data_IF_777063173148
#
_entry.id   IF_777063173148
#
_cell.length_a   1.000
_cell.length_b   1.000
_cell.length_c   1.000
_cell.angle_alpha   90.00
_cell.angle_beta   90.00
_cell.angle_gamma   90.00
#
_symmetry.space_group_name_H-M   'P 1'
#
loop_
_entity.id
_entity.type
_entity.pdbx_description
1 polymer ?
#
# COMPACT_ATOMS: atom_id res chain seq x y z
N UNK A 1 -8.39 -56.97 -56.87
CA UNK A 1 -7.42 -56.42 -57.06
C UNK A 1 -7.14 -56.01 -56.10
N UNK A 2 -5.86 -56.44 -55.63
CA UNK A 2 -4.31 -56.92 -56.17
C UNK A 2 -4.24 -56.42 -57.61
N UNK A 3 -2.54 -56.02 -57.59
CA UNK A 3 -1.27 -56.55 -57.68
C UNK A 3 -0.48 -55.68 -58.40
N UNK A 4 0.87 -55.26 -57.82
CA UNK A 4 1.82 -55.65 -57.01
C UNK A 4 2.53 -54.07 -56.82
N UNK A 5 3.66 -53.96 -55.49
CA UNK A 5 4.55 -54.47 -55.32
C UNK A 5 6.20 -54.12 -55.70
N UNK A 6 6.59 -53.42 -55.61
CA UNK A 6 8.26 -53.52 -54.99
C UNK A 6 9.20 -52.71 -54.74
N UNK A 7 10.19 -52.62 -54.02
CA UNK A 7 11.01 -53.36 -53.40
C UNK A 7 12.10 -53.15 -52.25
N UNK A 8 12.41 -53.33 -51.07
CA UNK A 8 13.33 -52.97 -50.25
C UNK A 8 15.06 -53.13 -51.06
N UNK A 9 16.09 -52.72 -50.26
CA UNK A 9 16.71 -53.01 -49.12
C UNK A 9 17.20 -51.76 -48.50
N UNK A 10 17.81 -52.18 -47.01
CA UNK A 10 18.92 -51.46 -46.71
C UNK A 10 19.96 -51.55 -46.20
N UNK A 11 21.09 -50.51 -45.92
CA UNK A 11 22.65 -50.94 -45.96
C UNK A 11 22.90 -50.15 -44.76
N UNK A 12 24.04 -49.95 -43.64
CA UNK A 12 24.89 -49.44 -43.06
C UNK A 12 26.40 -48.78 -43.69
N UNK A 13 26.62 -47.03 -43.29
CA UNK A 13 27.83 -47.17 -42.74
C UNK A 13 28.34 -45.86 -42.56
N UNK A 14 29.26 -45.95 -41.67
CA UNK A 14 30.57 -44.65 -41.84
C UNK A 14 30.04 -43.19 -41.52
N UNK A 15 31.42 -42.57 -40.35
CA UNK A 15 31.69 -40.85 -40.37
C UNK A 15 30.65 -40.29 -40.29
N UNK A 16 30.89 -39.25 -39.04
CA UNK A 16 31.87 -38.32 -38.84
C UNK A 16 32.61 -37.55 -39.39
N UNK A 17 32.81 -36.14 -39.05
CA UNK A 17 33.07 -35.83 -37.76
C UNK A 17 32.06 -34.27 -37.47
N UNK A 18 32.38 -33.17 -36.74
CA UNK A 18 31.84 -32.72 -35.96
C UNK A 18 31.24 -30.81 -35.90
N UNK A 19 30.39 -30.41 -36.34
CA UNK A 19 30.82 -29.12 -35.35
C UNK A 19 28.92 -28.53 -35.13
N UNK A 20 29.08 -28.41 -33.86
CA UNK A 20 28.71 -27.06 -33.36
C UNK A 20 28.40 -26.73 -31.80
N UNK A 21 28.45 -26.17 -31.19
CA UNK A 21 28.84 -26.47 -29.41
C UNK A 21 27.98 -24.94 -28.72
N UNK A 22 27.36 -25.48 -27.54
CA UNK A 22 26.79 -24.54 -26.33
C UNK A 22 27.01 -25.86 -25.18
N UNK A 23 28.05 -25.83 -24.91
CA UNK A 23 28.95 -26.64 -23.52
C UNK A 23 29.01 -25.71 -22.80
N UNK A 24 28.26 -25.16 -21.38
CA UNK A 24 28.79 -24.28 -20.89
C UNK A 24 29.02 -24.42 -19.15
N UNK A 25 30.62 -24.87 -18.99
CA UNK A 25 30.88 -24.89 -17.89
C UNK A 25 30.52 -24.16 -16.50
N UNK A 26 29.85 -25.31 -15.81
CA UNK A 26 29.11 -25.67 -14.64
C UNK A 26 30.69 -25.51 -14.25
N UNK A 27 31.94 -24.20 -13.41
CA UNK A 27 32.36 -24.23 -12.83
C UNK A 27 32.68 -24.37 -11.18
N UNK A 28 33.43 -25.57 -10.99
CA UNK A 28 33.73 -26.14 -9.63
C UNK A 28 33.57 -24.91 -8.55
N UNK A 29 32.53 -25.35 -7.29
CA UNK A 29 32.12 -24.06 -6.36
C UNK A 29 33.20 -23.87 -5.63
N UNK A 30 34.02 -24.63 -5.12
CA UNK A 30 35.68 -24.20 -4.98
C UNK A 30 36.39 -23.36 -5.50
N UNK A 31 36.57 -22.83 -6.77
CA UNK A 31 37.43 -21.99 -7.54
C UNK A 31 35.75 -20.48 -6.99
N UNK A 32 34.87 -20.32 -7.20
CA UNK A 32 33.94 -19.57 -6.81
C UNK A 32 34.51 -18.94 -5.05
N UNK A 33 34.33 -19.60 -4.38
CA UNK A 33 34.63 -19.64 -2.23
C UNK A 33 36.03 -18.84 -2.49
N UNK A 34 37.03 -19.76 -3.51
CA UNK A 34 38.30 -19.19 -3.55
C UNK A 34 38.43 -17.50 -3.53
N UNK A 35 37.46 -17.04 -4.76
CA UNK A 35 38.01 -16.04 -5.52
C UNK A 35 37.44 -14.91 -4.34
N UNK A 36 35.92 -15.15 -3.33
CA UNK A 36 35.35 -14.51 -2.62
C UNK A 36 36.20 -14.66 -1.04
N UNK A 37 37.12 -15.59 -1.18
CA UNK A 37 37.81 -15.51 0.42
C UNK A 37 39.22 -14.46 0.20
N UNK A 38 39.27 -14.48 -1.03
CA UNK A 38 40.51 -13.41 -1.68
C UNK A 38 40.02 -12.02 -1.96
N UNK A 39 38.77 -11.58 -2.20
CA UNK A 39 37.97 -10.57 -2.28
C UNK A 39 38.01 -10.31 -0.84
N UNK A 40 37.43 -11.26 -0.01
CA UNK A 40 37.31 -10.30 1.22
C UNK A 40 38.64 -10.57 1.93
N UNK A 41 39.84 -10.69 1.94
CA UNK A 41 41.23 -10.59 2.48
C UNK A 41 41.77 -9.14 1.66
N UNK A 42 41.47 -9.04 0.49
CA UNK A 42 42.01 -7.47 -0.02
C UNK A 42 41.21 -6.85 0.98
N UNK A 43 39.64 -6.32 0.81
CA UNK A 43 38.87 -5.37 1.69
C UNK A 43 39.49 -5.20 3.10
N UNK A 44 39.97 -6.58 3.82
CA UNK A 44 40.40 -6.45 4.94
C UNK A 44 41.81 -5.75 5.45
N UNK A 45 42.63 -5.75 4.23
CA UNK A 45 44.10 -4.97 3.92
C UNK A 45 43.65 -3.77 3.86
N UNK A 46 42.88 -3.23 2.80
CA UNK A 46 42.33 -2.17 2.29
C UNK A 46 41.92 -0.85 3.73
N UNK A 47 41.03 -1.50 4.09
CA UNK A 47 40.69 -0.74 5.87
C UNK A 47 41.45 -0.91 6.52
N UNK A 48 42.64 -1.68 6.56
CA UNK A 48 43.89 -1.71 7.93
C UNK A 48 44.79 -0.84 7.47
N UNK A 49 44.43 0.26 5.87
CA UNK A 49 45.73 1.19 5.77
C UNK A 49 45.34 2.07 6.09
N UNK A 50 43.29 2.64 5.62
CA UNK A 50 42.76 3.65 5.62
C UNK A 50 42.48 4.05 6.88
N UNK A 51 42.37 2.72 7.91
CA UNK A 51 42.49 3.16 9.32
C UNK A 51 43.86 3.67 10.09
N UNK A 52 44.63 3.59 9.36
CA UNK A 52 46.51 4.05 9.65
C UNK A 52 46.65 5.47 9.31
N UNK A 53 46.39 5.64 8.49
CA UNK A 53 46.24 7.12 7.81
C UNK A 53 45.45 7.98 8.12
N UNK A 54 44.74 7.67 8.68
CA UNK A 54 43.18 8.18 9.24
C UNK A 54 44.48 9.65 10.29
N UNK A 55 43.80 11.21 10.59
CA UNK A 55 44.12 12.01 11.52
C UNK A 55 43.86 11.78 12.63
N UNK A 56 44.56 11.51 13.85
CA UNK A 56 43.97 11.62 15.30
C UNK A 56 42.48 12.58 15.47
N UNK A 57 42.24 11.86 15.76
CA UNK A 57 40.67 12.45 16.26
C UNK A 57 40.72 13.86 16.86
N UNK A 58 40.28 14.96 16.17
CA UNK A 58 40.07 16.45 16.36
C UNK A 58 39.68 16.17 18.41
N UNK A 59 40.78 16.97 19.11
CA UNK A 59 39.95 17.31 20.60
C UNK A 59 38.39 17.86 20.46
N UNK A 60 37.88 16.60 21.65
CA UNK A 60 36.61 16.94 21.73
C UNK A 60 36.47 18.58 21.31
N UNK A 61 35.44 19.78 20.76
CA UNK A 61 34.62 20.59 21.23
C UNK A 61 34.30 20.25 21.91
N UNK A 62 33.74 22.07 22.76
CA UNK A 62 32.74 21.66 23.86
C UNK A 62 31.27 21.49 23.84
N UNK A 63 30.97 19.99 22.86
CA UNK A 63 29.86 20.10 22.85
C UNK A 63 28.27 20.21 23.67
N UNK A 64 27.76 21.58 23.25
CA UNK A 64 26.91 21.50 24.16
C UNK A 64 25.94 20.84 24.60
N UNK A 65 25.94 20.03 25.85
CA UNK A 65 25.21 18.81 25.91
C UNK A 65 23.64 18.66 26.06
N UNK A 66 23.35 18.89 25.04
CA UNK A 66 21.58 18.80 24.42
C UNK A 66 21.15 17.57 24.65
N UNK A 67 20.90 17.44 25.26
CA UNK A 67 19.94 15.43 26.00
C UNK A 67 18.79 15.57 24.81
N UNK A 68 18.85 14.16 24.59
CA UNK A 68 17.71 14.00 23.39
C UNK A 68 16.68 14.66 24.47
N UNK A 69 15.16 15.49 23.71
CA UNK A 69 14.17 15.92 24.30
C UNK A 69 13.17 14.19 24.49
N UNK A 70 13.72 13.26 23.70
CA UNK A 70 12.73 12.08 24.21
C UNK A 70 13.23 11.47 25.74
N UNK A 71 14.44 11.82 25.98
CA UNK A 71 15.01 11.72 27.50
C UNK A 71 14.50 12.48 28.47
N UNK A 72 14.43 13.76 28.56
CA UNK A 72 13.91 14.95 28.93
C UNK A 72 12.48 14.82 29.53
N UNK A 73 11.64 14.59 28.08
CA UNK A 73 10.51 14.66 28.38
C UNK A 73 9.67 13.29 28.42
N UNK A 74 10.32 12.06 28.34
CA UNK A 74 9.79 10.77 28.29
C UNK A 74 8.78 10.59 27.14
N UNK A 75 8.06 9.42 27.04
CA UNK A 75 7.28 9.17 25.49
C UNK A 75 5.97 9.51 25.48
N UNK A 76 5.15 9.83 26.78
CA UNK A 76 4.29 10.24 26.82
C UNK A 76 4.16 11.91 26.72
N UNK A 77 4.68 12.57 27.07
CA UNK A 77 4.88 14.08 26.36
C UNK A 77 5.51 14.28 25.15
N UNK A 78 6.02 13.04 24.45
CA UNK A 78 6.78 13.04 23.03
C UNK A 78 5.35 12.99 22.37
N UNK A 79 4.40 12.05 22.59
CA UNK A 79 3.12 11.62 22.07
C UNK A 79 2.16 13.06 22.16
N UNK A 80 2.17 14.04 23.07
CA UNK A 80 1.43 14.62 22.73
C UNK A 80 1.83 15.78 22.54
N UNK A 81 3.42 16.12 22.30
CA UNK A 81 4.34 17.14 20.92
C UNK A 81 3.78 16.80 19.97
N UNK A 82 3.97 15.56 19.27
CA UNK A 82 3.95 14.83 17.86
C UNK A 82 2.57 14.99 17.74
N UNK A 83 1.58 15.18 18.34
CA UNK A 83 -0.03 14.81 18.17
C UNK A 83 -0.06 16.69 17.70
N UNK A 84 0.52 17.31 17.48
CA UNK A 84 0.50 18.76 17.30
C UNK A 84 0.69 19.13 16.11
N UNK A 85 1.73 18.03 15.35
CA UNK A 85 2.18 18.08 14.25
C UNK A 85 1.27 17.96 13.07
N UNK A 86 2.25 17.76 11.42
CA UNK A 86 1.54 17.35 10.50
C UNK A 86 1.67 16.03 10.30
N UNK A 87 1.02 14.98 9.59
CA UNK A 87 1.12 13.42 9.21
C UNK A 87 2.84 13.21 8.53
N UNK A 88 3.06 14.19 7.91
CA UNK A 88 4.37 14.37 7.28
C UNK A 88 5.32 14.67 8.34
N UNK A 89 5.85 15.45 8.56
CA UNK A 89 6.76 15.53 10.52
C UNK A 89 6.78 14.39 10.98
N UNK A 90 5.27 13.76 11.70
CA UNK A 90 5.15 12.77 12.04
C UNK A 90 5.93 11.68 11.66
N UNK A 91 5.75 11.46 10.42
CA UNK A 91 6.56 10.37 9.27
C UNK A 91 8.44 9.86 9.53
N UNK A 92 8.64 11.62 9.30
CA UNK A 92 10.11 12.28 9.43
C UNK A 92 10.67 11.46 10.97
N UNK A 93 9.56 12.06 11.82
CA UNK A 93 10.16 11.80 13.04
C UNK A 93 10.10 10.09 13.27
N UNK A 94 9.60 9.18 12.66
CA UNK A 94 10.11 7.72 12.98
C UNK A 94 11.87 7.44 12.04
N UNK A 95 12.27 8.54 11.49
CA UNK A 95 13.53 8.38 10.99
C UNK A 95 14.67 8.85 11.99
N UNK A 96 14.49 9.37 12.74
CA UNK A 96 15.53 10.35 13.53
C UNK A 96 16.57 9.38 14.34
N UNK A 97 15.32 8.25 15.20
CA UNK A 97 16.58 6.65 15.81
C UNK A 97 15.35 6.03 16.57
N UNK A 98 15.83 5.04 16.89
CA UNK A 98 15.04 3.42 17.46
C UNK A 98 14.41 3.71 18.33
N UNK A 99 14.81 5.10 19.40
CA UNK A 99 13.64 5.40 20.50
C UNK A 99 12.51 6.47 20.27
N UNK A 100 13.19 7.34 19.13
CA UNK A 100 11.42 8.39 18.49
C UNK A 100 11.23 7.02 17.66
N UNK A 101 11.28 5.94 16.94
CA UNK A 101 10.25 5.73 16.06
C UNK A 101 9.63 4.79 16.93
N UNK A 102 9.52 3.98 18.10
CA UNK A 102 8.48 3.71 18.97
C UNK A 102 7.50 4.35 19.17
N UNK A 103 7.84 6.01 19.45
CA UNK A 103 6.84 7.09 19.96
C UNK A 103 6.42 7.40 18.83
N UNK A 104 6.79 7.47 17.83
CA UNK A 104 6.72 8.22 15.80
C UNK A 104 5.56 7.07 15.61
N UNK A 105 5.42 5.56 15.84
CA UNK A 105 4.87 5.05 15.44
C UNK A 105 3.46 4.49 16.09
N UNK A 106 3.43 4.91 17.30
CA UNK A 106 2.62 4.98 17.90
C UNK A 106 0.83 5.31 17.32
N UNK A 107 0.07 4.30 17.33
CA UNK A 107 -1.45 4.66 17.46
C UNK A 107 -2.20 5.57 17.87
N UNK A 108 -1.96 5.60 18.72
CA UNK A 108 -2.33 7.03 19.43
C UNK A 108 -2.46 8.15 18.82
N UNK A 109 -1.19 8.22 17.50
CA UNK A 109 -0.54 9.93 17.15
C UNK A 109 -1.51 9.02 15.91
N UNK A 110 -1.81 8.17 15.33
CA UNK A 110 -2.06 7.42 13.87
C UNK A 110 -3.55 7.35 13.96
N UNK A 111 -4.30 7.19 14.64
CA UNK A 111 -5.46 7.42 14.90
C UNK A 111 -6.06 8.45 14.15
N UNK A 112 -5.39 9.59 14.94
CA UNK A 112 -6.07 11.18 14.26
C UNK A 112 -5.95 11.60 13.09
N UNK A 113 -4.33 10.70 12.45
CA UNK A 113 -4.13 10.93 11.57
C UNK A 113 -4.85 10.64 10.41
N UNK A 114 -5.51 8.86 10.46
CA UNK A 114 -6.38 8.42 9.51
C UNK A 114 -7.88 9.70 9.86
N UNK A 115 -8.08 9.75 11.21
CA UNK A 115 -9.54 10.62 10.80
C UNK A 115 -9.04 11.83 10.24
N UNK A 116 -7.75 12.50 10.65
CA UNK A 116 -7.48 13.97 9.79
C UNK A 116 -7.75 13.37 7.95
N UNK A 117 -7.28 12.46 7.92
CA UNK A 117 -7.28 11.66 6.40
C UNK A 117 -8.49 11.42 5.72
N UNK A 118 -9.18 10.25 6.37
CA UNK A 118 -10.85 10.31 6.01
C UNK A 118 -11.69 11.35 6.19
N UNK A 119 -11.76 12.34 6.98
CA UNK A 119 -12.45 13.25 6.65
C UNK A 119 -13.07 13.71 5.49
N UNK A 120 -13.83 13.99 5.19
CA UNK A 120 -14.84 14.50 3.65
C UNK A 120 -14.66 13.25 3.13
N UNK A 121 -13.58 12.44 2.83
CA UNK A 121 -13.38 11.11 1.99
C UNK A 121 -15.11 10.28 1.78
N UNK A 122 -15.49 10.45 0.41
CA UNK A 122 -16.46 9.24 0.32
C UNK A 122 -16.54 7.98 0.06
N UNK A 123 -15.14 7.22 0.46
CA UNK A 123 -14.65 5.92 0.10
C UNK A 123 -13.27 5.76 0.95
N UNK A 124 -13.14 5.10 1.81
CA UNK A 124 -11.98 4.40 2.36
C UNK A 124 -12.03 2.93 2.77
N UNK A 125 -10.83 2.69 1.76
CA UNK A 125 -11.00 1.24 1.47
C UNK A 125 -10.64 0.06 2.92
N UNK A 126 -11.43 -0.56 2.47
CA UNK A 126 -11.51 -2.17 3.85
C UNK A 126 -9.94 -2.81 4.30
N UNK A 127 -9.34 -2.69 3.06
CA UNK A 127 -8.21 -3.03 3.40
C UNK A 127 -7.27 -1.70 4.41
N UNK A 128 -7.46 -0.83 4.97
CA UNK A 128 -7.30 0.25 5.70
C UNK A 128 -7.79 0.49 6.96
N UNK A 129 -9.41 -0.27 6.93
CA UNK A 129 -9.66 -0.53 8.41
C UNK A 129 -10.07 -2.13 8.86
N UNK A 130 -9.04 -2.77 8.40
CA UNK A 130 -8.92 -4.35 9.03
C UNK A 130 -8.33 -4.25 10.87
N UNK A 131 -9.22 -4.94 11.38
CA UNK A 131 -9.06 -5.17 12.90
C UNK A 131 -7.63 -5.47 13.13
N UNK A 132 -6.75 -5.13 13.74
CA UNK A 132 -5.48 -5.44 14.10
C UNK A 132 -4.38 -4.85 13.23
N UNK A 133 -4.78 -4.22 12.45
CA UNK A 133 -3.52 -3.60 11.30
C UNK A 133 -3.36 -2.17 12.21
N UNK A 134 -2.04 -2.02 12.34
CA UNK A 134 -1.55 -0.70 12.91
C UNK A 134 -1.95 0.62 12.24
N UNK A 135 -2.47 1.50 12.33
CA UNK A 135 -3.15 3.00 12.38
C UNK A 135 -1.92 3.48 11.69
N UNK A 136 -0.41 3.41 11.89
CA UNK A 136 0.41 3.31 11.04
C UNK A 136 0.38 3.05 9.24
N UNK A 137 0.26 1.67 9.47
CA UNK A 137 -0.19 1.11 8.11
C UNK A 137 -1.42 1.14 7.77
N UNK A 138 -2.32 1.74 8.16
CA UNK A 138 -4.11 2.31 7.87
C UNK A 138 -3.51 3.15 7.10
N UNK A 139 -3.12 4.65 7.30
CA UNK A 139 -2.77 5.76 6.95
C UNK A 139 -1.78 5.53 5.76
N UNK A 140 -1.04 4.58 5.73
CA UNK A 140 0.29 4.46 5.04
C UNK A 140 -1.35 4.01 3.49
N UNK A 141 -1.38 2.37 3.11
CA UNK A 141 -2.56 2.03 2.73
C UNK A 141 -3.48 2.96 2.19
N UNK A 142 -3.95 4.31 3.47
CA UNK A 142 -5.27 4.80 2.99
C UNK A 142 -4.57 6.13 1.98
N UNK A 143 -3.34 6.40 2.00
CA UNK A 143 -2.42 7.36 1.38
C UNK A 143 -1.87 6.90 -0.54
N UNK A 144 -1.81 5.50 -0.45
CA UNK A 144 -1.59 4.84 -1.73
C UNK A 144 -2.80 4.69 -2.47
N UNK A 145 -3.94 4.25 -1.66
CA UNK A 145 -5.44 4.24 -2.23
C UNK A 145 -5.27 5.62 -2.61
N UNK A 146 -5.23 7.07 -2.26
CA UNK A 146 -5.63 8.23 -2.82
C UNK A 146 -4.78 8.27 -4.08
N UNK A 147 -4.40 7.53 -4.75
CA UNK A 147 -3.56 8.16 -6.03
C UNK A 147 -4.14 7.60 -7.05
N UNK A 148 -4.85 6.16 -6.85
CA UNK A 148 -6.26 5.67 -7.65
C UNK A 148 -6.97 6.83 -8.38
N UNK A 149 -6.76 6.97 -9.36
CA UNK A 149 -8.18 7.47 -10.39
C UNK A 149 -9.45 7.06 -10.74
N UNK A 150 -9.35 5.62 -10.72
CA UNK A 150 -10.48 4.73 -10.52
C UNK A 150 -11.15 3.78 -9.50
N UNK A 151 -13.03 4.23 -9.44
CA UNK A 151 -12.58 3.13 -8.12
C UNK A 151 -13.32 2.03 -9.10
N UNK A 152 -13.23 0.84 -8.92
CA UNK A 152 -13.49 -0.40 -9.22
C UNK A 152 -15.07 -1.14 -8.90
N UNK A 153 -15.13 -1.77 -9.42
CA UNK A 153 -16.93 -2.76 -8.94
C UNK A 153 -16.76 -3.49 -7.20
N UNK A 154 -15.55 -3.95 -7.17
CA UNK A 154 -15.38 -4.37 -5.73
C UNK A 154 -15.30 -3.05 -4.65
N UNK A 155 -14.93 -1.98 -4.95
CA UNK A 155 -15.07 -0.98 -4.11
C UNK A 155 -16.22 -0.70 -3.79
N UNK A 156 -17.02 -0.35 -5.01
CA UNK A 156 -18.48 -0.27 -5.00
C UNK A 156 -19.53 -1.36 -3.94
N UNK A 157 -19.22 -2.50 -4.37
CA UNK A 157 -19.85 -3.93 -3.67
C UNK A 157 -19.42 -3.81 -2.29
N UNK A 158 -18.36 -3.38 -1.33
CA UNK A 158 -17.60 -4.05 -0.35
C UNK A 158 -18.63 -3.59 0.52
N UNK A 159 -19.21 -2.01 0.49
CA UNK A 159 -19.96 -1.23 2.03
C UNK A 159 -20.92 -1.00 1.40
N UNK A 160 -22.16 -0.04 2.53
CA UNK A 160 -23.24 0.59 2.08
C UNK A 160 -22.80 1.82 2.19
N UNK A 161 -23.69 2.41 1.17
CA UNK A 161 -23.03 3.83 0.54
C UNK A 161 -24.77 4.57 1.13
N UNK A 162 -24.12 5.54 2.18
CA UNK A 162 -25.01 6.70 2.27
C UNK A 162 -25.48 7.69 0.97
N UNK A 163 -26.52 7.95 0.66
CA UNK A 163 -26.96 8.68 -0.22
C UNK A 163 -27.90 9.96 -0.05
N UNK A 164 -28.01 11.05 -0.30
CA UNK A 164 -28.54 12.09 -0.13
C UNK A 164 -28.76 12.94 -1.95
N UNK A 165 -29.76 13.82 -1.88
CA UNK A 165 -30.03 14.83 -3.22
C UNK A 165 -29.19 15.92 -2.17
N UNK A 166 -28.35 16.72 -3.41
CA UNK A 166 -28.09 17.70 -3.22
C UNK A 166 -28.51 19.09 -3.27
N UNK A 167 -28.13 20.14 -2.73
CA UNK A 167 -29.48 21.44 -2.55
C UNK A 167 -30.55 21.77 -4.25
N UNK A 168 -29.00 21.63 -5.21
CA UNK A 168 -29.66 21.85 -6.31
C UNK A 168 -31.31 20.87 -6.74
N UNK A 169 -31.21 19.93 -6.62
CA UNK A 169 -32.60 18.61 -6.79
C UNK A 169 -33.51 19.61 -6.73
N UNK A 170 -34.59 19.22 -7.59
CA UNK A 170 -36.22 19.89 -7.62
C UNK A 170 -36.62 19.41 -6.54
N UNK A 171 -36.86 20.12 -5.95
CA UNK A 171 -38.07 20.11 -4.43
C UNK A 171 -39.07 18.84 -4.21
N UNK A 172 -39.19 18.34 -5.20
CA UNK A 172 -39.74 16.98 -5.26
C UNK A 172 -39.26 15.73 -4.89
N UNK A 173 -37.73 15.57 -5.33
CA UNK A 173 -36.64 14.28 -4.59
C UNK A 173 -36.50 15.44 -3.20
N UNK A 174 -36.05 16.39 -3.18
CA UNK A 174 -35.72 17.17 -1.77
C UNK A 174 -37.01 16.54 -0.62
N UNK A 175 -38.28 16.23 -1.09
CA UNK A 175 -39.23 16.26 0.03
C UNK A 175 -40.09 14.80 0.37
N UNK A 176 -38.46 13.55 -0.28
CA UNK A 176 -38.73 12.41 -0.27
C UNK A 176 -37.43 12.04 0.71
N UNK A 177 -36.22 13.06 -0.02
CA UNK A 177 -34.82 12.65 1.03
C UNK A 177 -34.94 12.74 2.66
N UNK A 178 -34.81 11.90 3.48
CA UNK A 178 -34.87 11.87 4.96
C UNK A 178 -34.16 12.79 5.21
N UNK A 179 -32.71 12.80 4.92
CA UNK A 179 -31.53 14.06 5.03
C UNK A 179 -32.34 15.72 5.11
N UNK A 180 -32.96 15.97 4.40
CA UNK A 180 -33.86 17.31 3.42
C UNK A 180 -34.82 17.53 4.27
N UNK A 181 -35.13 16.39 5.21
CA UNK A 181 -36.67 16.46 5.73
C UNK A 181 -36.07 16.20 7.42
N UNK A 182 -34.99 16.08 7.97
CA UNK A 182 -34.89 15.33 9.12
C UNK A 182 -35.44 14.37 9.90
N UNK A 183 -36.05 13.62 9.11
CA UNK A 183 -37.18 12.92 9.87
C UNK A 183 -36.80 11.03 9.93
N UNK A 184 -35.58 10.74 9.32
CA UNK A 184 -34.82 9.59 9.57
C UNK A 184 -33.60 9.27 9.43
N UNK A 185 -33.27 8.19 9.29
CA UNK A 185 -31.58 7.96 8.90
C UNK A 185 -31.53 8.15 7.64
N UNK A 186 -30.34 8.57 6.79
CA UNK A 186 -29.77 7.80 5.65
C UNK A 186 -30.32 7.37 4.74
N UNK A 187 -30.66 7.58 3.67
CA UNK A 187 -30.86 6.26 2.16
C UNK A 187 -29.66 5.61 2.44
N UNK A 188 -29.48 4.07 2.29
CA UNK A 188 -28.49 3.18 2.04
C UNK A 188 -29.26 2.89 0.47
N UNK A 189 -27.43 2.72 -0.36
CA UNK A 189 -27.71 2.06 -1.33
C UNK A 189 -26.26 1.04 -1.21
N UNK A 190 -27.01 -0.39 -1.96
CA UNK A 190 -26.17 -1.28 -1.99
C UNK A 190 -25.56 -1.75 -3.55
N UNK A 191 -24.27 -2.24 -3.87
CA UNK A 191 -24.35 -2.53 -5.27
C UNK A 191 -23.78 -3.93 -5.30
N UNK A 192 -24.11 -4.74 -6.13
CA UNK A 192 -23.20 -5.93 -6.09
C UNK A 192 -23.06 -6.92 -7.70
N UNK A 193 -22.47 -7.91 -7.47
CA UNK A 193 -21.08 -7.80 -8.45
C UNK A 193 -21.22 -8.53 -9.82
N UNK A 194 -23.29 -8.36 -9.88
CA UNK A 194 -23.52 -8.70 -10.94
C UNK A 194 -24.38 -7.65 -11.92
N UNK A 195 -24.05 -6.00 -11.28
CA UNK A 195 -24.31 -5.03 -12.02
C UNK A 195 -25.88 -4.39 -10.79
N UNK A 196 -26.68 -5.53 -10.51
CA UNK A 196 -28.26 -4.89 -9.60
C UNK A 196 -27.69 -4.19 -8.37
N UNK A 197 -28.62 -3.39 -7.88
CA UNK A 197 -28.54 -2.51 -6.74
C UNK A 197 -29.84 -2.89 -6.13
N UNK A 198 -29.63 -2.51 -4.40
CA UNK A 198 -30.68 -2.77 -3.48
C UNK A 198 -30.78 -1.50 -2.37
N UNK A 199 -31.69 -1.66 -1.47
CA UNK A 199 -31.91 -0.18 -0.85
C UNK A 199 -32.29 -1.07 0.67
N UNK A 200 -32.40 -0.14 1.61
CA UNK A 200 -33.25 -0.74 2.88
C UNK A 200 -34.58 -1.12 2.46
N UNK A 201 -34.88 -2.38 3.68
CA UNK A 201 -36.73 -2.55 3.66
C UNK A 201 -37.65 -1.40 4.49
N UNK A 202 -38.11 -1.13 3.22
CA UNK A 202 -39.18 0.05 3.50
C UNK A 202 -39.48 1.59 2.66
N UNK A 203 -37.52 1.29 2.50
CA UNK A 203 -37.23 2.74 1.33
C UNK A 203 -38.04 2.39 -0.14
N UNK A 204 -38.88 3.33 -0.17
CA UNK A 204 -39.73 3.96 -2.15
C UNK A 204 -38.85 3.90 -2.62
N UNK A 205 -37.88 3.98 -2.92
CA UNK A 205 -36.86 4.41 -3.65
C UNK A 205 -35.94 3.18 -4.20
N UNK A 206 -36.76 2.23 -4.50
CA UNK A 206 -36.17 0.53 -4.39
C UNK A 206 -36.10 1.12 -5.75
N UNK A 207 -36.80 0.96 -6.40
CA UNK A 207 -37.38 1.30 -7.82
C UNK A 207 -36.31 2.94 -8.96
N UNK A 208 -35.68 3.09 -8.06
CA UNK A 208 -34.75 4.30 -8.47
C UNK A 208 -33.66 3.59 -9.48
N UNK A 209 -34.27 3.01 -10.80
CA UNK A 209 -32.87 2.85 -11.65
C UNK A 209 -32.19 4.07 -11.75
N UNK A 210 -31.00 3.99 -11.84
CA UNK A 210 -29.87 4.74 -12.08
C UNK A 210 -29.86 5.33 -13.76
N UNK A 211 -31.21 4.89 -14.46
CA UNK A 211 -30.69 5.43 -15.91
C UNK A 211 -31.28 6.61 -16.10
N UNK A 212 -30.24 6.97 -16.70
CA UNK A 212 -30.34 8.70 -17.67
C UNK A 212 -30.65 9.89 -16.49
N UNK A 213 -30.78 9.82 -15.29
CA UNK A 213 -31.40 10.56 -14.31
C UNK A 213 -29.73 11.37 -14.07
N UNK A 214 -29.55 12.42 -14.78
CA UNK A 214 -27.89 13.15 -14.59
C UNK A 214 -28.00 14.52 -13.87
N UNK A 215 -28.34 13.95 -12.39
CA UNK A 215 -28.50 15.25 -11.24
C UNK A 215 -26.83 15.22 -10.56
N UNK A 216 -26.64 15.69 -10.12
CA UNK A 216 -25.26 15.67 -9.12
C UNK A 216 -26.16 15.24 -7.04
N UNK A 217 -25.60 13.85 -7.45
CA UNK A 217 -25.85 12.90 -6.86
C UNK A 217 -24.66 13.12 -5.96
N UNK A 218 -24.92 13.03 -4.22
CA UNK A 218 -23.95 12.48 -3.58
C UNK A 218 -23.72 11.53 -2.32
N UNK A 219 -22.71 10.13 -3.00
CA UNK A 219 -22.59 9.06 -2.43
C UNK A 219 -21.39 9.20 -1.48
N UNK A 220 -21.96 8.50 0.15
CA UNK A 220 -20.79 8.61 0.59
C UNK A 220 -20.67 7.36 1.82
N UNK A 221 -19.54 7.07 1.74
CA UNK A 221 -19.63 5.14 2.53
C UNK A 221 -20.10 5.56 3.95
N UNK A 222 -20.60 4.42 4.56
CA UNK A 222 -20.84 4.63 5.80
C UNK A 222 -19.62 3.95 6.51
N UNK A 223 -20.09 5.29 8.13
CA UNK A 223 -18.68 4.61 8.94
C UNK A 223 -19.02 3.58 9.76
#
# INVERSE_FOLDING_TARGET
MAQTMDSMPPAKSSDASPDDADERDDLPSSAKEGAVKWKKRRRRGKRKREDRDRPPPSPPSPSSSSRDPLEVFGADLMVMILNNLDARSVALSLLVSRAWHRVASSDRLWSRKCEELWSGKAHIPRISQVHGLSKLTAYSLSVMDGKRTRITKYDLCDHAWEFHFSKAAPEYWRNLDAYWKGTGPPMHRYFHLDGSQSADPGDKEAGLELGNVKWCLLLRQCA
#
